data_IF_655869852312
#
_entry.id   IF_655869852312
#
_cell.length_a   1.000
_cell.length_b   1.000
_cell.length_c   1.000
_cell.angle_alpha   90.00
_cell.angle_beta   90.00
_cell.angle_gamma   90.00
#
_symmetry.space_group_name_H-M   'P 1'
#
loop_
_entity.id
_entity.type
_entity.pdbx_description
1 polymer ?
#
# COMPACT_ATOMS: atom_id res chain seq x y z
N UNK A 1 15.34 15.06 3.83
CA UNK A 1 14.63 14.49 4.60
C UNK A 1 13.24 13.87 4.37
N UNK A 2 12.86 12.68 4.71
CA UNK A 2 11.60 12.37 3.94
C UNK A 2 10.69 12.61 5.50
N UNK A 3 9.32 13.67 5.36
CA UNK A 3 8.73 14.20 6.31
C UNK A 3 8.00 12.79 6.84
N UNK A 4 6.95 12.70 7.44
CA UNK A 4 6.20 11.71 8.72
C UNK A 4 5.08 12.15 7.42
N UNK A 5 4.26 12.93 7.08
CA UNK A 5 2.99 13.03 5.62
C UNK A 5 3.21 12.44 4.64
N UNK A 6 4.55 12.53 3.96
CA UNK A 6 5.67 11.93 2.93
C UNK A 6 5.64 10.61 3.10
N UNK A 7 5.80 9.95 4.19
CA UNK A 7 5.95 8.54 4.70
C UNK A 7 4.33 7.89 4.94
N UNK A 8 3.64 8.55 5.64
CA UNK A 8 2.21 8.29 5.33
C UNK A 8 1.38 7.77 3.90
N UNK A 9 1.77 9.29 3.29
CA UNK A 9 1.38 8.87 1.67
C UNK A 9 1.70 7.85 0.75
N UNK A 10 3.05 7.31 1.46
CA UNK A 10 3.72 5.84 0.56
C UNK A 10 3.57 5.06 1.18
N UNK A 11 2.50 5.39 2.40
CA UNK A 11 2.72 3.66 3.41
C UNK A 11 2.19 2.37 2.25
N UNK A 12 0.80 2.98 1.97
CA UNK A 12 0.29 1.34 1.20
C UNK A 12 0.99 1.59 -0.63
N UNK A 13 1.79 2.05 -1.02
CA UNK A 13 2.59 1.53 -2.24
C UNK A 13 3.81 0.61 -1.51
N UNK A 14 4.54 1.38 -0.51
CA UNK A 14 5.51 0.29 0.36
C UNK A 14 5.14 -0.80 1.06
N UNK A 15 3.70 -0.81 1.12
CA UNK A 15 3.20 -2.00 1.54
C UNK A 15 3.36 -3.72 0.59
N UNK A 16 2.53 -2.57 -0.61
CA UNK A 16 2.77 -3.50 -1.94
C UNK A 16 4.06 -3.53 -2.23
N UNK A 17 5.06 -3.45 -2.01
CA UNK A 17 6.47 -3.32 -3.12
C UNK A 17 6.43 -2.80 -4.49
N UNK A 18 5.30 -1.80 -4.50
CA UNK A 18 5.31 -0.97 -6.35
C UNK A 18 6.39 0.73 -5.84
N UNK A 19 6.83 0.53 -4.82
CA UNK A 19 8.05 1.89 -4.53
C UNK A 19 9.14 1.07 -5.29
N UNK A 20 10.01 2.38 -6.40
CA UNK A 20 11.33 2.46 -6.20
C UNK A 20 12.05 2.23 -5.44
N UNK A 21 13.60 1.48 -4.91
CA UNK A 21 14.19 1.01 -4.01
C UNK A 21 14.75 2.39 -3.69
N UNK A 22 14.75 3.36 -3.87
CA UNK A 22 15.74 4.46 -3.49
C UNK A 22 14.48 5.40 -2.47
N UNK A 23 13.41 5.12 -2.79
CA UNK A 23 11.76 5.46 -1.80
C UNK A 23 11.43 4.52 -0.65
N UNK A 24 11.80 3.29 -0.85
CA UNK A 24 12.16 2.20 0.26
C UNK A 24 12.95 2.25 0.94
N UNK A 25 13.87 2.89 0.65
CA UNK A 25 15.37 3.43 1.28
C UNK A 25 15.33 4.25 2.50
N UNK A 26 14.39 5.03 1.72
CA UNK A 26 13.81 6.75 2.41
C UNK A 26 12.71 6.36 3.26
N UNK A 27 11.77 5.33 3.42
CA UNK A 27 11.07 5.09 4.30
C UNK A 27 11.72 3.89 5.23
N UNK A 28 12.53 3.38 5.25
CA UNK A 28 12.85 2.74 6.03
C UNK A 28 13.98 3.28 6.91
N UNK A 29 14.71 4.32 6.71
CA UNK A 29 15.28 5.44 7.17
C UNK A 29 14.42 6.08 8.60
N UNK A 30 13.07 6.77 7.55
CA UNK A 30 11.91 6.88 8.41
C UNK A 30 11.44 6.34 9.75
N UNK A 31 11.41 5.14 9.20
CA UNK A 31 10.73 4.11 10.58
C UNK A 31 11.75 4.09 11.08
N UNK A 32 13.04 3.90 10.86
CA UNK A 32 14.19 3.67 12.15
C UNK A 32 14.34 5.07 12.86
N UNK A 33 14.27 6.18 12.59
CA UNK A 33 14.42 7.27 13.40
C UNK A 33 13.06 7.83 13.56
N UNK A 34 12.31 7.50 13.58
CA UNK A 34 10.73 8.20 14.06
C UNK A 34 9.28 6.76 14.78
N UNK A 35 9.83 6.82 16.16
CA UNK A 35 8.68 6.04 16.33
C UNK A 35 7.31 6.20 16.48
N UNK A 36 6.74 7.18 16.11
CA UNK A 36 5.19 7.22 16.02
C UNK A 36 4.89 6.76 14.00
N UNK A 37 5.94 6.98 13.37
CA UNK A 37 5.79 6.22 12.11
C UNK A 37 5.79 4.64 12.33
N UNK A 38 6.80 4.30 13.12
CA UNK A 38 6.80 3.00 13.29
C UNK A 38 6.14 2.45 13.85
N UNK A 39 5.13 2.88 14.88
CA UNK A 39 4.37 2.43 15.41
C UNK A 39 2.78 2.46 14.76
N UNK A 40 3.41 3.74 14.21
CA UNK A 40 1.69 3.51 12.55
C UNK A 40 1.68 2.60 11.86
N UNK A 41 2.80 2.21 11.60
CA UNK A 41 3.64 1.15 10.03
C UNK A 41 2.94 -0.42 10.82
N UNK A 42 3.58 -0.92 12.06
CA UNK A 42 2.73 -2.06 12.77
C UNK A 42 1.56 -1.81 12.92
N UNK A 43 0.97 -1.11 13.18
CA UNK A 43 -0.22 -1.29 13.87
C UNK A 43 -1.09 -1.01 11.99
N UNK A 44 -0.69 -0.57 11.18
CA UNK A 44 -1.37 -0.76 9.98
C UNK A 44 -1.07 -2.03 9.44
N UNK A 45 0.24 -2.74 9.10
CA UNK A 45 0.46 -4.31 9.05
C UNK A 45 -0.37 -4.77 9.82
N UNK A 46 -0.42 -4.64 10.96
CA UNK A 46 -1.35 -5.88 11.85
C UNK A 46 -3.02 -5.78 11.29
N UNK A 47 -3.48 -4.49 10.54
CA UNK A 47 -5.16 -4.38 10.16
C UNK A 47 -4.88 -5.11 8.94
N UNK A 48 -4.04 -5.11 8.17
CA UNK A 48 -3.21 -5.84 6.65
C UNK A 48 -3.54 -7.18 7.21
N UNK A 49 -2.95 -7.86 8.21
CA UNK A 49 -3.00 -8.96 8.58
C UNK A 49 -4.60 -9.40 8.57
N UNK A 50 -4.89 -9.11 9.61
CA UNK A 50 -6.16 -9.22 10.25
C UNK A 50 -7.49 -9.53 9.17
N UNK A 51 -7.14 -8.59 7.80
CA UNK A 51 -8.37 -8.26 6.78
C UNK A 51 -7.77 -9.50 6.13
N UNK A 52 -6.55 -10.03 6.00
CA UNK A 52 -6.67 -10.92 4.97
C UNK A 52 -6.71 -12.67 5.45
N UNK A 53 -6.75 -12.61 6.66
CA UNK A 53 -6.90 -13.80 7.76
C UNK A 53 -8.80 -13.63 7.65
N UNK A 54 -9.18 -12.30 7.84
CA UNK A 54 -10.99 -12.72 7.28
C UNK A 54 -11.53 -12.91 5.95
N UNK A 55 -11.10 -12.09 5.24
CA UNK A 55 -11.41 -11.61 3.89
C UNK A 55 -10.59 -12.79 3.00
N UNK A 56 -9.53 -13.41 3.29
CA UNK A 56 -8.25 -14.05 2.53
C UNK A 56 -7.34 -12.96 1.54
N UNK A 57 -6.77 -12.95 0.76
CA UNK A 57 -5.20 -12.75 0.22
C UNK A 57 -6.09 -11.29 -1.14
N UNK A 58 -7.50 -11.04 -0.49
CA UNK A 58 -8.35 -9.93 -1.57
C UNK A 58 -8.54 -8.61 -1.24
N UNK A 59 -8.17 -8.68 0.28
CA UNK A 59 -8.49 -7.68 1.19
C UNK A 59 -7.23 -6.39 1.29
N UNK A 60 -5.91 -6.47 0.77
CA UNK A 60 -5.03 -5.32 0.39
C UNK A 60 -5.56 -4.59 -0.81
N UNK A 61 -6.04 -3.94 -1.35
CA UNK A 61 -6.06 -3.30 -1.90
C UNK A 61 -6.27 -1.55 -1.55
N UNK A 62 -5.29 -0.81 -1.15
CA UNK A 62 -5.10 0.61 -1.73
C UNK A 62 -3.46 1.00 -2.45
N UNK A 63 -3.61 -0.02 -2.99
CA UNK A 63 -3.18 0.73 -4.63
C UNK A 63 -3.54 0.24 -5.93
N UNK A 64 -3.58 -0.87 -5.30
CA UNK A 64 -4.88 -1.68 -7.13
C UNK A 64 -6.27 -0.94 -7.67
N UNK A 65 -5.92 0.26 -7.69
CA UNK A 65 -7.03 0.78 -8.61
C UNK A 65 -7.62 0.35 -9.64
N UNK A 66 -5.96 -0.61 -10.85
CA UNK A 66 -6.00 -1.10 -12.13
C UNK A 66 -6.68 -2.12 -12.46
N UNK A 67 -6.51 -3.15 -11.60
CA UNK A 67 -7.47 -4.45 -11.78
C UNK A 67 -9.11 -3.95 -11.30
N UNK A 68 -9.40 -3.52 -10.31
CA UNK A 68 -10.46 -2.93 -10.26
C UNK A 68 -11.42 -2.38 -11.52
N UNK A 69 -10.43 -1.50 -11.94
CA UNK A 69 -10.62 -0.86 -13.52
C UNK A 69 -10.82 -1.92 -14.41
N UNK A 70 -9.86 -3.18 -14.65
CA UNK A 70 -10.25 -4.35 -15.80
C UNK A 70 -11.05 -4.82 -15.26
N UNK A 71 -11.48 -5.28 -13.89
CA UNK A 71 -13.39 -5.73 -13.59
C UNK A 71 -14.24 -4.93 -13.99
N UNK A 72 -14.14 -3.80 -14.19
CA UNK A 72 -15.44 -2.79 -14.36
C UNK A 72 -14.97 -2.73 -15.84
N UNK A 73 -14.61 -2.80 -16.70
CA UNK A 73 -14.61 -2.62 -17.92
C UNK A 73 -14.71 -3.83 -18.87
N UNK A 74 -14.88 -5.03 -17.90
CA UNK A 74 -15.19 -6.22 -18.39
C UNK A 74 -16.89 -6.56 -18.21
N UNK A 75 -17.00 -5.58 -17.18
CA UNK A 75 -18.74 -5.49 -16.98
C UNK A 75 -19.26 -4.50 -17.58
N UNK A 76 -18.82 -3.42 -17.79
CA UNK A 76 -19.34 -2.42 -18.86
C UNK A 76 -19.17 -1.90 -20.56
N UNK A 77 -18.89 -3.36 -20.86
CA UNK A 77 -18.91 -3.50 -22.51
C UNK A 77 -17.30 -2.54 -23.44
N UNK A 78 -16.35 -3.00 -22.91
CA UNK A 78 -15.44 -2.48 -23.66
C UNK A 78 -14.76 -3.87 -25.10
N UNK A 79 -14.42 -3.37 -26.10
CA UNK A 79 -13.70 -4.16 -27.06
C UNK A 79 -12.94 -3.34 -27.52
N UNK A 80 -11.64 -4.34 -27.44
CA UNK A 80 -10.20 -3.94 -27.91
C UNK A 80 -10.17 -4.76 -29.36
N UNK A 81 -9.09 -4.10 -30.23
CA UNK A 81 -8.90 -4.46 -31.45
C UNK A 81 -7.66 -5.03 -31.64
#
# INVERSE_FOLDING_TARGET
>A
MMGCREMVDLLGEYMERELAEEVCQCIEKHLNECDRCKNLYETYREVIELCQELFGNKCVFYAKKKELLEFLRNKLNYKEV
#
